data_IF_176818979992
#
_entry.id   IF_176818979992
#
_cell.length_a   1.000
_cell.length_b   1.000
_cell.length_c   1.000
_cell.angle_alpha   90.00
_cell.angle_beta   90.00
_cell.angle_gamma   90.00
#
_symmetry.space_group_name_H-M   'P 1'
#
loop_
_entity.id
_entity.type
_entity.pdbx_description
1 polymer ?
#
# COMPACT_ATOMS: atom_id res chain seq x y z
N UNK A 1 42.22 70.51 31.76
CA UNK A 1 42.28 70.51 30.37
C UNK A 1 41.01 69.52 30.18
N UNK A 2 40.02 69.70 29.42
CA UNK A 2 39.05 68.26 29.22
C UNK A 2 39.07 68.51 27.81
N UNK A 3 39.44 67.03 27.49
CA UNK A 3 38.73 66.53 25.66
C UNK A 3 39.15 65.10 25.97
N UNK A 4 38.35 64.45 25.38
CA UNK A 4 37.02 63.17 25.84
C UNK A 4 37.36 62.12 25.10
N UNK A 5 36.16 60.75 26.05
CA UNK A 5 35.98 59.33 25.72
C UNK A 5 35.41 59.65 24.52
N UNK A 6 36.36 58.46 23.68
CA UNK A 6 35.09 58.12 22.31
C UNK A 6 34.62 56.16 22.14
N UNK A 7 33.87 56.14 23.02
CA UNK A 7 33.08 55.15 22.95
C UNK A 7 32.50 54.84 21.47
N UNK A 8 33.04 53.63 20.75
CA UNK A 8 32.70 53.01 19.65
C UNK A 8 31.67 52.00 19.87
N UNK A 9 30.34 51.80 19.56
CA UNK A 9 29.42 51.06 20.09
C UNK A 9 29.92 49.97 19.13
N UNK A 10 29.19 48.76 19.85
CA UNK A 10 29.05 47.41 19.63
C UNK A 10 28.13 47.38 18.18
N UNK A 11 28.66 46.38 17.80
CA UNK A 11 27.62 45.90 16.18
C UNK A 11 27.86 44.02 16.71
N UNK A 12 27.28 43.56 17.29
CA UNK A 12 26.61 42.66 18.07
C UNK A 12 25.58 42.49 17.08
N UNK A 13 25.58 41.74 15.67
CA UNK A 13 24.53 42.07 14.39
C UNK A 13 24.38 40.70 13.51
N UNK A 14 24.02 39.95 14.23
CA UNK A 14 23.00 38.92 13.32
C UNK A 14 24.28 37.93 12.22
N UNK A 15 25.07 36.70 12.49
CA UNK A 15 24.84 35.83 11.86
C UNK A 15 24.12 34.58 12.19
N UNK A 16 23.08 34.35 11.89
CA UNK A 16 22.25 33.14 12.52
C UNK A 16 21.25 32.80 11.24
N UNK A 17 21.75 32.71 10.04
CA UNK A 17 20.75 32.11 8.98
C UNK A 17 21.72 30.49 9.52
N UNK A 18 20.32 29.55 8.93
CA UNK A 18 20.20 28.38 9.86
C UNK A 18 21.43 27.52 8.61
N UNK A 19 22.34 26.93 8.82
CA UNK A 19 23.69 25.69 8.07
C UNK A 19 22.59 24.77 7.82
N UNK A 20 21.62 24.38 8.17
CA UNK A 20 21.17 23.16 8.16
C UNK A 20 20.07 23.04 7.12
N UNK A 21 19.29 24.29 6.67
CA UNK A 21 18.42 24.63 5.38
C UNK A 21 19.24 24.69 4.33
N UNK A 22 20.51 25.66 4.24
CA UNK A 22 21.23 26.08 2.74
C UNK A 22 22.36 24.65 2.85
N UNK A 23 22.21 23.48 3.71
CA UNK A 23 22.73 22.11 3.08
C UNK A 23 21.88 21.51 2.43
N UNK A 24 20.67 21.57 3.13
CA UNK A 24 19.51 20.66 1.59
C UNK A 24 18.75 21.29 0.79
N UNK A 25 19.09 22.58 0.46
CA UNK A 25 19.35 22.99 -0.67
C UNK A 25 20.21 22.92 -1.89
N UNK A 26 21.61 22.79 -1.29
CA UNK A 26 22.75 22.16 -1.98
C UNK A 26 22.62 20.90 -2.05
N UNK A 27 21.84 20.15 -1.11
CA UNK A 27 21.74 18.93 -1.76
C UNK A 27 20.54 18.47 -2.88
N UNK A 28 19.72 19.41 -3.13
CA UNK A 28 19.03 19.27 -3.96
C UNK A 28 19.27 19.36 -5.36
N UNK A 29 20.44 20.93 -5.16
CA UNK A 29 21.14 21.26 -6.16
C UNK A 29 22.02 20.34 -7.30
N UNK A 30 22.63 19.45 -6.62
CA UNK A 30 23.32 18.07 -7.17
C UNK A 30 23.01 17.28 -8.20
N UNK A 31 23.43 17.22 -9.38
CA UNK A 31 23.36 17.08 -10.99
C UNK A 31 23.14 15.57 -10.32
N UNK A 32 23.33 14.82 -9.51
CA UNK A 32 22.94 13.66 -9.33
C UNK A 32 21.33 13.33 -8.96
N UNK A 33 21.28 14.43 -7.87
CA UNK A 33 19.39 14.44 -7.31
C UNK A 33 18.56 15.02 -8.64
N UNK A 34 19.12 15.66 -9.34
CA UNK A 34 18.21 16.30 -10.14
C UNK A 34 17.76 15.19 -11.70
N UNK A 35 19.00 14.28 -11.22
CA UNK A 35 18.46 12.74 -12.34
C UNK A 35 17.56 12.25 -11.71
N UNK A 36 17.45 11.78 -10.29
CA UNK A 36 17.13 10.92 -9.63
C UNK A 36 15.77 11.51 -9.89
N UNK A 37 15.50 12.87 -9.24
CA UNK A 37 14.15 13.95 -9.55
C UNK A 37 13.37 13.61 -10.86
N UNK A 38 14.28 13.65 -11.67
CA UNK A 38 13.50 13.65 -13.31
C UNK A 38 13.27 12.42 -13.42
N UNK A 39 13.94 11.29 -12.77
CA UNK A 39 13.08 9.87 -13.24
C UNK A 39 12.57 9.40 -12.35
N UNK A 40 12.08 10.19 -11.11
CA UNK A 40 10.64 10.21 -10.00
C UNK A 40 9.76 10.11 -11.38
N UNK A 41 9.79 12.01 -11.31
CA UNK A 41 8.89 12.59 -12.10
C UNK A 41 7.81 11.88 -13.28
N UNK A 42 8.93 11.26 -13.96
CA UNK A 42 8.35 10.55 -15.40
C UNK A 42 8.11 9.11 -14.86
N UNK A 43 8.01 8.54 -13.91
CA UNK A 43 7.69 7.22 -13.25
C UNK A 43 6.04 7.79 -12.63
N UNK A 44 6.25 9.05 -12.08
CA UNK A 44 4.81 9.57 -11.75
C UNK A 44 3.87 10.53 -12.89
N UNK A 45 4.43 10.77 -13.43
CA UNK A 45 4.02 11.59 -15.04
C UNK A 45 2.51 10.85 -15.51
N UNK A 46 2.08 9.99 -15.10
CA UNK A 46 1.06 9.34 -16.07
C UNK A 46 -0.26 9.43 -14.34
N UNK A 47 0.37 9.35 -13.40
CA UNK A 47 -0.93 9.44 -11.66
C UNK A 47 -0.59 10.96 -11.96
N UNK A 48 0.24 11.93 -12.47
CA UNK A 48 0.28 13.29 -11.84
C UNK A 48 -0.59 14.03 -13.17
N UNK A 49 -0.21 13.82 -14.35
CA UNK A 49 -0.72 13.68 -15.69
C UNK A 49 -3.07 13.61 -15.56
N UNK A 50 -2.76 12.37 -14.96
CA UNK A 50 -4.46 11.58 -14.94
C UNK A 50 -5.25 12.41 -13.07
N UNK A 51 -4.53 13.66 -13.14
CA UNK A 51 -4.39 14.45 -11.09
C UNK A 51 -5.18 13.51 -10.35
N UNK A 52 -4.65 11.99 -10.17
CA UNK A 52 -5.06 11.10 -9.32
C UNK A 52 -3.46 10.69 -8.21
N UNK A 53 -3.22 11.55 -8.53
CA UNK A 53 -1.44 11.27 -7.29
C UNK A 53 -2.06 12.11 -5.96
N UNK A 54 -2.79 13.44 -6.13
CA UNK A 54 -3.16 13.44 -4.70
C UNK A 54 -4.03 12.37 -3.91
N UNK A 55 -4.72 11.63 -4.58
CA UNK A 55 -5.70 10.01 -3.90
C UNK A 55 -4.71 9.11 -3.76
N UNK A 56 -3.43 9.27 -4.15
CA UNK A 56 -2.57 7.87 -3.89
C UNK A 56 -1.77 8.36 -2.49
N UNK A 57 -1.40 9.90 -2.54
CA UNK A 57 -0.51 10.42 -1.39
C UNK A 57 -1.58 10.73 -0.08
N UNK A 58 -3.11 11.15 -0.61
CA UNK A 58 -4.16 10.51 1.10
C UNK A 58 -3.89 9.66 1.62
N UNK A 59 -3.95 8.20 0.49
CA UNK A 59 -4.26 6.68 0.77
C UNK A 59 -2.72 6.29 1.84
N UNK A 60 -1.80 6.96 1.25
CA UNK A 60 -0.38 6.63 1.49
C UNK A 60 -0.39 7.08 3.15
N UNK A 61 -0.97 8.85 3.23
CA UNK A 61 -0.81 9.15 4.52
C UNK A 61 -1.78 8.91 5.46
N UNK A 62 -2.61 7.89 5.47
CA UNK A 62 -4.02 7.62 5.79
C UNK A 62 -3.38 6.54 6.13
N UNK A 63 -2.55 5.63 5.47
CA UNK A 63 -2.23 4.13 6.19
C UNK A 63 0.00 4.72 7.15
N UNK A 64 0.02 5.86 6.64
CA UNK A 64 1.14 6.70 7.50
C UNK A 64 0.73 6.85 9.08
N UNK A 65 -0.36 7.20 8.84
CA UNK A 65 -1.32 7.72 10.48
C UNK A 65 -1.85 6.23 10.77
N UNK A 66 -2.26 5.39 10.24
CA UNK A 66 -2.02 4.35 10.61
C UNK A 66 -0.94 3.44 11.29
N UNK A 67 -0.09 3.40 10.42
CA UNK A 67 1.12 2.53 10.73
C UNK A 67 1.81 3.08 12.05
N UNK A 68 1.93 4.51 12.49
CA UNK A 68 2.18 5.24 13.33
C UNK A 68 1.75 4.75 14.77
N UNK A 69 0.54 4.55 14.56
CA UNK A 69 -0.13 4.16 15.53
C UNK A 69 -0.07 2.02 15.82
N UNK A 70 0.30 1.63 14.81
CA UNK A 70 0.47 0.40 15.17
C UNK A 70 2.22 0.00 15.96
N UNK A 71 1.80 -0.72 17.13
CA UNK A 71 2.83 -1.48 17.78
C UNK A 71 3.58 -2.54 17.71
N UNK A 72 4.88 -2.81 18.08
CA UNK A 72 5.57 -4.26 17.37
C UNK A 72 4.67 -5.45 17.12
N UNK A 73 4.08 -5.69 17.96
CA UNK A 73 2.75 -6.54 18.19
C UNK A 73 2.25 -6.63 16.96
N UNK A 74 1.06 -5.88 16.57
CA UNK A 74 0.60 -5.38 15.28
C UNK A 74 1.15 -5.71 14.54
N UNK A 75 2.40 -5.15 14.14
CA UNK A 75 3.45 -4.93 12.93
C UNK A 75 3.51 -6.79 12.58
N UNK A 76 3.77 -7.42 13.62
CA UNK A 76 3.95 -8.85 13.42
C UNK A 76 2.79 -9.28 12.99
N UNK A 77 1.51 -9.10 13.76
CA UNK A 77 0.50 -9.58 13.28
C UNK A 77 -0.42 -9.28 11.92
N UNK A 78 0.19 -8.32 11.40
CA UNK A 78 0.04 -8.05 10.26
C UNK A 78 0.55 -8.88 9.04
N UNK A 79 2.25 -8.75 9.77
CA UNK A 79 2.78 -9.45 8.84
C UNK A 79 2.65 -11.22 8.84
N UNK A 80 2.16 -11.40 9.62
CA UNK A 80 1.85 -12.94 9.83
C UNK A 80 0.46 -12.84 8.46
N UNK A 81 -0.25 -12.19 8.80
CA UNK A 81 -1.67 -11.99 8.35
C UNK A 81 -1.08 -11.97 6.62
N UNK A 82 -0.73 -11.20 6.55
CA UNK A 82 -0.01 -10.74 5.04
C UNK A 82 0.61 -12.21 4.10
N UNK A 83 1.58 -12.99 5.25
CA UNK A 83 1.94 -13.70 4.49
C UNK A 83 1.22 -14.91 4.34
N UNK A 84 0.41 -15.58 5.30
CA UNK A 84 -0.45 -16.73 5.13
C UNK A 84 -1.82 -15.78 4.37
N UNK A 85 -2.07 -14.71 3.90
CA UNK A 85 -3.35 -13.93 2.97
C UNK A 85 -2.12 -13.78 1.70
N UNK A 86 -1.27 -13.60 1.34
CA UNK A 86 -0.58 -13.87 0.10
C UNK A 86 -0.18 -15.30 -0.28
N UNK A 87 0.38 -16.17 0.89
CA UNK A 87 0.23 -17.82 0.23
C UNK A 87 -1.09 -18.13 0.12
N UNK A 88 -2.20 -17.72 0.63
CA UNK A 88 -3.61 -18.14 0.10
C UNK A 88 -3.78 -17.98 -1.22
N UNK A 89 -3.77 -16.42 -1.41
CA UNK A 89 -4.09 -15.37 -2.75
C UNK A 89 -3.23 -16.30 -3.85
N UNK A 90 -2.05 -16.78 -3.87
CA UNK A 90 -1.04 -17.01 -3.99
C UNK A 90 -1.58 -18.64 -4.51
N UNK A 91 -1.73 -19.48 -3.92
CA UNK A 91 -2.57 -21.03 -4.37
C UNK A 91 -3.63 -20.73 -5.30
N UNK A 92 -5.13 -19.95 -4.39
CA UNK A 92 -6.16 -19.38 -5.62
C UNK A 92 -5.50 -19.68 -6.74
N UNK A 93 -4.99 -18.22 -7.19
CA UNK A 93 -4.52 -17.88 -8.52
C UNK A 93 -4.00 -18.74 -9.67
N UNK A 94 -3.38 -19.61 -8.70
CA UNK A 94 -2.26 -20.91 -9.28
C UNK A 94 -3.63 -21.72 -9.63
N UNK A 95 -4.23 -21.88 -8.59
CA UNK A 95 -5.48 -22.76 -8.74
C UNK A 95 -6.53 -22.32 -10.16
N UNK A 96 -6.93 -21.13 -10.30
CA UNK A 96 -7.78 -20.60 -11.29
C UNK A 96 -7.10 -20.02 -12.43
N UNK A 97 -5.81 -20.04 -12.70
CA UNK A 97 -4.94 -20.35 -13.83
C UNK A 97 -5.04 -21.89 -14.61
N UNK A 98 -4.89 -22.37 -13.51
CA UNK A 98 -4.91 -23.78 -14.24
C UNK A 98 -6.39 -24.55 -14.42
N UNK A 99 -7.28 -24.22 -13.98
CA UNK A 99 -8.84 -24.24 -14.08
C UNK A 99 -9.16 -23.73 -15.32
N UNK A 100 -8.92 -22.64 -15.62
CA UNK A 100 -8.68 -21.59 -16.77
C UNK A 100 -8.19 -22.28 -17.92
N UNK A 101 -6.54 -22.54 -18.08
CA UNK A 101 -6.23 -23.23 -18.65
C UNK A 101 -6.83 -24.95 -19.11
N UNK A 102 -7.25 -25.45 -18.24
CA UNK A 102 -7.88 -26.74 -18.48
C UNK A 102 -9.44 -26.39 -19.13
N UNK A 103 -9.96 -25.45 -19.07
CA UNK A 103 -11.73 -25.16 -19.97
C UNK A 103 -10.73 -25.19 -21.27
N UNK A 104 -10.16 -23.84 -21.35
CA UNK A 104 -9.34 -23.63 -22.91
C UNK A 104 -9.19 -24.62 -23.39
N UNK A 105 -8.47 -25.87 -23.05
CA UNK A 105 -8.11 -27.41 -23.77
C UNK A 105 -8.83 -28.54 -23.66
N UNK A 106 -10.11 -28.30 -23.30
CA UNK A 106 -11.20 -29.46 -23.51
C UNK A 106 -12.23 -29.05 -23.78
N UNK A 107 -13.11 -29.69 -24.55
CA UNK A 107 -14.06 -29.85 -25.26
C UNK A 107 -15.31 -28.89 -23.75
N UNK A 108 -15.93 -28.78 -24.11
CA UNK A 108 -17.46 -27.80 -23.63
C UNK A 108 -17.88 -28.95 -22.78
N UNK A 109 -17.78 -29.19 -21.05
CA UNK A 109 -18.49 -30.14 -20.87
C UNK A 109 -20.12 -30.58 -21.17
N UNK A 110 -20.40 -31.59 -20.97
CA UNK A 110 -22.10 -31.71 -20.59
C UNK A 110 -22.63 -31.56 -19.49
N UNK A 111 -24.36 -31.28 -19.34
CA UNK A 111 -24.59 -30.88 -18.33
C UNK A 111 -24.57 -32.21 -17.26
N UNK A 112 -24.27 -33.69 -17.76
CA UNK A 112 -24.37 -34.77 -17.33
C UNK A 112 -22.84 -34.77 -16.68
N UNK A 113 -21.95 -34.58 -16.69
CA UNK A 113 -20.42 -34.66 -16.47
C UNK A 113 -20.48 -34.01 -15.51
N UNK A 114 -21.00 -32.33 -15.73
CA UNK A 114 -20.96 -31.64 -14.42
C UNK A 114 -21.39 -31.86 -13.42
N UNK A 115 -22.59 -32.59 -13.50
CA UNK A 115 -23.34 -33.22 -12.00
C UNK A 115 -22.32 -34.42 -11.20
N UNK A 116 -21.43 -35.40 -12.56
CA UNK A 116 -20.69 -36.35 -12.27
C UNK A 116 -19.32 -35.50 -11.60
N UNK A 117 -18.91 -34.55 -12.01
CA UNK A 117 -17.75 -33.69 -11.17
C UNK A 117 -18.46 -32.94 -10.08
N UNK A 118 -19.35 -32.80 -9.67
CA UNK A 118 -20.14 -32.18 -8.31
C UNK A 118 -20.11 -33.05 -7.26
N UNK A 119 -20.09 -34.21 -7.62
CA UNK A 119 -20.16 -35.78 -6.70
C UNK A 119 -18.93 -36.20 -6.75
N UNK A 120 -17.51 -35.36 -7.32
CA UNK A 120 -16.10 -35.97 -6.32
C UNK A 120 -16.20 -35.64 -5.28
N UNK A 121 -15.57 -35.94 -4.17
CA UNK A 121 -15.23 -36.12 -3.21
C UNK A 121 -15.06 -34.58 -2.46
N UNK A 122 -13.88 -34.19 -3.24
CA UNK A 122 -13.08 -32.63 -3.13
C UNK A 122 -14.00 -31.85 -3.58
N UNK A 123 -14.80 -31.84 -4.69
CA UNK A 123 -15.98 -30.97 -5.43
C UNK A 123 -16.81 -30.60 -4.66
N UNK A 124 -17.51 -31.82 -3.85
CA UNK A 124 -18.34 -31.53 -3.15
C UNK A 124 -18.16 -30.97 -1.18
N UNK A 125 -16.88 -31.27 -1.12
CA UNK A 125 -16.43 -31.17 0.34
C UNK A 125 -15.90 -29.36 -0.09
N UNK A 126 -15.31 -28.88 -1.24
CA UNK A 126 -15.31 -27.45 -1.50
C UNK A 126 -16.97 -26.72 -1.22
N UNK A 127 -17.74 -27.26 -2.28
CA UNK A 127 -19.30 -26.98 -2.44
C UNK A 127 -20.22 -26.38 -1.20
N UNK A 128 -19.58 -27.74 -0.11
CA UNK A 128 -20.24 -27.44 1.35
C UNK A 128 -19.58 -26.52 1.95
N UNK A 129 -18.09 -26.69 1.98
CA UNK A 129 -17.16 -25.20 2.87
C UNK A 129 -18.31 -23.63 1.76
N UNK A 130 -17.83 -23.31 0.44
CA UNK A 130 -18.61 -22.34 0.24
C UNK A 130 -19.97 -22.31 0.67
N UNK A 131 -21.22 -23.16 1.05
CA UNK A 131 -21.96 -22.47 1.27
C UNK A 131 -22.64 -22.36 2.41
N UNK A 132 -21.33 -22.94 3.46
CA UNK A 132 -21.21 -22.70 4.68
C UNK A 132 -20.47 -20.90 5.07
N UNK A 133 -19.57 -20.84 4.44
CA UNK A 133 -19.12 -19.27 3.97
C UNK A 133 -20.00 -18.59 3.84
N UNK A 134 -20.75 -18.66 2.89
CA UNK A 134 -21.63 -17.47 2.56
C UNK A 134 -23.17 -17.50 3.54
N UNK A 135 -23.35 -18.50 4.31
CA UNK A 135 -24.20 -18.70 5.40
C UNK A 135 -23.78 -17.91 6.59
N UNK A 136 -22.45 -18.03 6.48
CA UNK A 136 -21.89 -17.38 8.08
C UNK A 136 -21.89 -15.99 7.59
N UNK A 137 -21.16 -15.44 6.41
CA UNK A 137 -20.98 -14.09 5.60
C UNK A 137 -22.61 -13.58 5.85
N UNK A 138 -23.56 -13.92 5.05
CA UNK A 138 -24.99 -13.73 5.42
C UNK A 138 -26.05 -12.67 6.73
N UNK A 139 -25.09 -14.18 7.97
CA UNK A 139 -25.50 -13.60 9.00
C UNK A 139 -24.51 -12.59 9.83
N UNK A 140 -23.76 -12.50 9.45
CA UNK A 140 -22.78 -10.84 9.96
C UNK A 140 -23.40 -9.33 9.02
N UNK A 141 -23.94 -9.69 8.18
CA UNK A 141 -23.99 -8.43 7.26
C UNK A 141 -25.84 -8.26 8.01
N UNK A 142 -26.54 -9.72 8.48
CA UNK A 142 -27.37 -9.17 8.95
C UNK A 142 -27.37 -8.39 10.26
N UNK A 143 -26.56 -9.13 10.98
CA UNK A 143 -26.37 -8.57 12.58
C UNK A 143 -25.99 -6.97 12.32
N UNK A 144 -25.18 -7.05 11.46
CA UNK A 144 -24.10 -5.34 11.47
C UNK A 144 -25.45 -4.61 10.90
N UNK A 145 -26.48 -4.73 10.12
CA UNK A 145 -27.59 -3.73 10.04
C UNK A 145 -28.60 -4.02 11.15
N UNK A 146 -28.79 -4.91 11.79
CA UNK A 146 -29.62 -4.65 13.25
C UNK A 146 -29.14 -3.87 14.14
N UNK A 147 -27.59 -3.67 14.07
CA UNK A 147 -27.02 -2.52 15.09
C UNK A 147 -27.16 -1.05 14.73
#
# INVERSE_FOLDING_TARGET
>A
MKTPDTNTPVVQGGDNMPEGQASRIAALLNESTERGLVSLVEKLAPLIQGNRLHNVVDLLSLVSDAIDMFDDAMIQKLMNAFESGIGTFWSLTNAARYAQNAAENSATPSAIELQRVAGQEDVRRGLHFSLLFLAVLGRQMRKDADD
#
